data_IF_141840934220
#
_entry.id   IF_141840934220
#
_cell.length_a   1.000
_cell.length_b   1.000
_cell.length_c   1.000
_cell.angle_alpha   90.00
_cell.angle_beta   90.00
_cell.angle_gamma   90.00
#
_symmetry.space_group_name_H-M   'P 1'
#
loop_
_entity.id
_entity.type
_entity.pdbx_description
1 polymer ?
#
# COMPACT_ATOMS: atom_id res chain seq x y z
N UNK A 1 -2.38 18.44 -25.97
CA UNK A 1 -1.45 17.35 -24.88
C UNK A 1 -2.59 16.71 -24.16
N UNK A 2 -3.20 15.42 -24.90
CA UNK A 2 -4.12 14.72 -24.24
C UNK A 2 -4.27 14.37 -23.46
N UNK A 3 -4.82 15.09 -22.25
CA UNK A 3 -4.76 14.94 -20.70
C UNK A 3 -6.01 13.35 -20.97
N UNK A 4 -4.88 12.62 -20.55
CA UNK A 4 -5.90 11.35 -20.73
C UNK A 4 -6.45 11.12 -18.84
N UNK A 5 -7.48 11.50 -19.19
CA UNK A 5 -8.98 11.33 -18.04
C UNK A 5 -8.93 10.03 -17.61
N UNK A 6 -7.58 9.61 -17.14
CA UNK A 6 -7.53 8.26 -16.60
C UNK A 6 -8.31 8.24 -14.95
N UNK A 7 -10.42 7.82 -15.04
CA UNK A 7 -10.89 7.95 -14.47
C UNK A 7 -10.69 6.99 -13.13
N UNK A 8 -9.02 7.26 -12.41
CA UNK A 8 -8.87 6.05 -11.38
C UNK A 8 -8.98 7.02 -9.71
N UNK A 9 -9.73 6.32 -9.10
CA UNK A 9 -9.83 6.73 -7.51
C UNK A 9 -9.17 6.82 -6.51
N UNK A 10 -9.17 7.47 -6.11
CA UNK A 10 -7.51 7.68 -4.79
C UNK A 10 -8.23 7.80 -3.91
N UNK A 11 -8.39 6.97 -2.86
CA UNK A 11 -8.72 6.93 -1.60
C UNK A 11 -7.29 7.10 -1.12
N UNK A 12 -7.19 7.42 0.67
CA UNK A 12 -6.37 7.60 1.95
C UNK A 12 -7.73 6.53 2.92
N UNK A 13 -6.69 5.70 3.25
CA UNK A 13 -6.92 4.56 4.10
C UNK A 13 -6.33 4.59 5.67
N UNK A 14 -6.67 5.39 6.54
CA UNK A 14 -5.72 4.97 8.11
C UNK A 14 -6.69 4.26 8.83
N UNK A 15 -5.35 3.28 9.35
CA UNK A 15 -6.14 2.36 10.50
C UNK A 15 -5.18 1.62 11.18
N UNK A 16 -5.35 0.95 12.38
CA UNK A 16 -4.45 0.80 13.34
C UNK A 16 -3.75 -0.52 12.65
N UNK A 17 -2.50 -0.87 13.14
CA UNK A 17 -1.16 -1.91 12.26
C UNK A 17 -2.07 -3.30 12.24
N UNK A 18 -2.96 -3.48 13.44
CA UNK A 18 -3.43 -5.19 13.58
C UNK A 18 -4.58 -4.97 12.27
N UNK A 19 -5.53 -3.90 12.39
CA UNK A 19 -6.44 -3.81 11.12
C UNK A 19 -5.44 -3.72 9.67
N UNK A 20 -4.47 -3.06 9.61
CA UNK A 20 -4.18 -3.26 8.23
C UNK A 20 -3.39 -4.53 8.03
N UNK A 21 -3.02 -5.40 8.85
CA UNK A 21 -2.86 -6.54 8.91
C UNK A 21 -3.87 -7.57 8.31
N UNK A 22 -5.26 -7.50 8.91
CA UNK A 22 -6.11 -8.17 8.70
C UNK A 22 -6.35 -7.80 7.09
N UNK A 23 -6.60 -6.70 6.82
CA UNK A 23 -7.49 -5.89 5.46
C UNK A 23 -6.18 -6.40 4.48
N UNK A 24 -4.87 -6.58 4.51
CA UNK A 24 -4.02 -7.19 3.75
C UNK A 24 -4.21 -8.86 3.57
N UNK A 25 -4.95 -9.27 4.57
CA UNK A 25 -5.53 -10.52 4.59
C UNK A 25 -6.84 -11.13 3.80
N UNK A 26 -6.99 -10.05 3.86
CA UNK A 26 -8.36 -9.82 2.93
C UNK A 26 -8.38 -9.77 1.34
N UNK A 27 -7.77 -8.21 1.40
CA UNK A 27 -7.08 -8.24 -0.34
C UNK A 27 -6.86 -9.72 -0.89
N UNK A 28 -5.64 -10.19 -0.12
CA UNK A 28 -4.98 -11.88 -0.44
C UNK A 28 -5.69 -12.62 -0.63
N UNK A 29 -6.70 -13.13 -0.15
CA UNK A 29 -7.97 -14.06 -0.43
C UNK A 29 -8.75 -13.63 -0.97
N UNK A 30 -8.95 -12.13 -1.70
CA UNK A 30 -10.45 -11.89 -2.88
C UNK A 30 -8.84 -12.08 -4.06
N UNK A 31 -8.24 -11.28 -4.49
CA UNK A 31 -6.86 -11.60 -4.90
C UNK A 31 -7.09 -13.04 -5.55
N UNK A 32 -6.68 -14.14 -5.26
CA UNK A 32 -6.45 -15.73 -5.18
C UNK A 32 -7.52 -16.45 -5.26
N UNK A 33 -8.60 -15.90 -5.14
CA UNK A 33 -9.77 -16.05 -5.15
C UNK A 33 -10.62 -16.11 -6.81
N UNK A 34 -9.44 -15.15 -7.58
CA UNK A 34 -9.63 -14.71 -8.52
C UNK A 34 -11.25 -14.69 -9.59
N UNK A 35 -12.37 -14.49 -8.26
CA UNK A 35 -13.40 -14.20 -8.90
C UNK A 35 -13.76 -12.68 -8.71
N UNK A 36 -12.58 -12.00 -9.33
CA UNK A 36 -13.04 -10.33 -9.45
C UNK A 36 -11.85 -9.96 -10.63
N UNK A 37 -11.63 -10.24 -11.50
CA UNK A 37 -10.68 -10.16 -12.40
C UNK A 37 -10.35 -8.66 -13.10
N UNK A 38 -11.17 -7.66 -12.98
CA UNK A 38 -10.87 -6.63 -13.29
C UNK A 38 -10.48 -5.77 -12.06
N UNK A 39 -10.38 -6.48 -10.61
CA UNK A 39 -9.88 -6.09 -9.63
C UNK A 39 -7.95 -6.36 -9.40
N UNK A 40 -7.28 -7.44 -10.29
CA UNK A 40 -6.86 -7.83 -10.25
C UNK A 40 -5.21 -6.79 -9.92
N UNK A 41 -5.50 -6.23 -10.79
CA UNK A 41 -4.59 -4.72 -10.51
C UNK A 41 -4.51 -3.83 -9.49
N UNK A 42 -5.93 -4.14 -9.51
CA UNK A 42 -6.21 -3.46 -7.92
C UNK A 42 -5.83 -4.00 -6.62
N UNK A 43 -6.20 -5.16 -6.40
CA UNK A 43 -5.47 -5.82 -5.25
C UNK A 43 -4.40 -5.59 -5.21
N UNK A 44 -3.35 -6.02 -6.21
CA UNK A 44 -1.92 -6.11 -6.46
C UNK A 44 -1.05 -4.66 -5.96
N UNK A 45 -2.29 -3.59 -6.07
CA UNK A 45 -1.84 -2.28 -5.52
C UNK A 45 -1.89 -2.34 -4.21
N UNK A 46 -3.05 -2.72 -3.96
CA UNK A 46 -3.54 -2.24 -2.36
C UNK A 46 -2.71 -3.50 -1.43
N UNK A 47 -2.19 -4.34 -1.90
CA UNK A 47 -1.00 -5.65 -1.42
C UNK A 47 0.35 -4.88 -1.29
N UNK A 48 0.64 -3.92 -2.36
CA UNK A 48 2.00 -3.96 -2.00
C UNK A 48 2.05 -2.59 -1.30
N UNK A 49 0.66 -1.63 -1.27
CA UNK A 49 0.81 -0.27 -0.25
C UNK A 49 0.78 -0.79 1.06
N UNK A 50 -0.25 -1.72 1.28
CA UNK A 50 -0.44 -2.37 2.58
C UNK A 50 0.91 -2.60 3.44
N UNK A 51 1.35 -3.81 2.85
CA UNK A 51 2.52 -4.42 3.31
C UNK A 51 3.53 -3.32 3.45
N UNK A 52 3.63 -2.31 2.75
CA UNK A 52 4.65 -1.51 2.66
C UNK A 52 4.46 -0.19 4.06
N UNK A 53 3.33 0.07 4.41
CA UNK A 53 2.48 1.03 5.25
C UNK A 53 3.00 0.33 6.62
N UNK A 54 2.45 -1.10 6.91
CA UNK A 54 2.45 -1.67 7.49
C UNK A 54 4.01 -1.74 8.04
N UNK A 55 5.01 -2.28 7.24
CA UNK A 55 6.60 -1.94 7.30
C UNK A 55 6.82 -0.52 8.11
N UNK A 56 6.82 0.43 7.61
CA UNK A 56 7.09 1.43 7.84
C UNK A 56 6.24 1.95 9.59
N UNK A 57 5.31 1.48 9.66
CA UNK A 57 4.60 1.49 11.15
C UNK A 57 5.26 0.44 12.04
N UNK A 58 5.04 -0.37 11.59
CA UNK A 58 5.07 -1.58 12.61
C UNK A 58 6.75 -1.94 12.76
N UNK A 59 7.72 -1.49 12.06
CA UNK A 59 9.34 -1.59 11.99
C UNK A 59 10.34 -0.60 11.44
N UNK A 60 10.09 0.79 12.51
CA UNK A 60 10.36 1.74 11.83
C UNK A 60 12.01 1.84 12.26
N UNK A 61 12.90 1.36 10.87
CA UNK A 61 14.02 1.55 10.22
C UNK A 61 14.75 2.66 11.19
N UNK A 62 15.84 3.74 11.51
CA UNK A 62 15.91 4.36 11.81
C UNK A 62 16.32 4.92 10.10
N UNK A 63 15.17 5.83 9.83
CA UNK A 63 16.19 7.04 8.74
C UNK A 63 17.04 7.93 9.14
N UNK A 64 18.20 6.98 8.11
CA UNK A 64 19.76 7.25 9.02
C UNK A 64 19.95 8.78 9.23
N UNK A 65 20.56 9.01 10.19
CA UNK A 65 20.83 10.08 10.61
C UNK A 65 21.03 10.91 9.65
N UNK A 66 20.81 11.86 9.23
CA UNK A 66 21.58 12.66 8.22
C UNK A 66 22.90 13.14 8.82
N UNK A 67 24.15 12.37 8.84
CA UNK A 67 25.46 12.99 9.37
C UNK A 67 25.66 14.05 8.96
N UNK A 68 26.06 15.12 9.41
CA UNK A 68 26.32 16.49 9.84
C UNK A 68 27.41 16.65 8.31
N UNK A 69 26.82 17.21 7.85
CA UNK A 69 28.58 17.09 6.81
C UNK A 69 29.03 18.32 7.22
N UNK A 70 30.24 18.12 7.57
CA UNK A 70 30.65 19.45 8.23
C UNK A 70 31.79 19.97 7.29
N UNK A 71 31.24 20.85 6.95
CA UNK A 71 32.21 22.21 5.85
C UNK A 71 32.98 23.02 6.46
#
# INVERSE_FOLDING_TARGET
MAKDDDDTVYCDVQMPVAQGRELLQVVNALRDSGAHPNLDTVFAHMQLELAMAIDIVGNPRPLGIARPTKH
#
